data_IF_344721211967
#
_entry.id   IF_344721211967
#
_cell.length_a   1.000
_cell.length_b   1.000
_cell.length_c   1.000
_cell.angle_alpha   90.00
_cell.angle_beta   90.00
_cell.angle_gamma   90.00
#
_symmetry.space_group_name_H-M   'P 1'
#
loop_
_entity.id
_entity.type
_entity.pdbx_description
1 polymer ?
#
# COMPACT_ATOMS: atom_id res chain seq x y z
N UNK A 1 -6.43 16.94 7.45
CA UNK A 1 -6.65 15.82 7.94
C UNK A 1 -6.06 15.57 9.15
N UNK A 2 -6.50 15.17 10.01
CA UNK A 2 -5.79 14.65 11.07
C UNK A 2 -4.54 13.77 11.31
N UNK A 3 -3.69 13.96 12.04
CA UNK A 3 -2.50 12.58 11.96
C UNK A 3 -2.98 11.27 12.43
N UNK A 4 -4.25 11.24 12.95
CA UNK A 4 -5.19 9.98 13.11
C UNK A 4 -5.55 9.46 11.93
N UNK A 5 -6.07 10.18 10.95
CA UNK A 5 -6.55 9.79 9.67
C UNK A 5 -5.38 9.05 8.74
N UNK A 6 -4.55 9.99 8.87
CA UNK A 6 -3.39 9.15 7.98
C UNK A 6 -2.90 8.47 8.26
N UNK A 7 -2.67 7.72 9.76
CA UNK A 7 -2.37 6.66 10.36
C UNK A 7 -2.92 5.43 10.18
N UNK A 8 -4.39 5.82 9.86
CA UNK A 8 -5.47 4.61 9.86
C UNK A 8 -5.40 4.35 7.76
N UNK A 9 -4.90 5.67 7.40
CA UNK A 9 -5.03 5.18 5.58
C UNK A 9 -3.75 4.44 5.50
N UNK A 10 -2.62 4.78 6.07
CA UNK A 10 -1.43 4.18 6.45
C UNK A 10 -1.87 2.70 6.69
N UNK A 11 -2.35 2.84 7.77
CA UNK A 11 -2.12 1.43 8.17
C UNK A 11 -3.54 0.24 7.03
N UNK A 12 -4.12 0.66 6.61
CA UNK A 12 -5.10 0.71 5.57
C UNK A 12 -4.09 0.18 4.06
N UNK A 13 -3.61 1.13 3.63
CA UNK A 13 -2.51 0.60 2.97
C UNK A 13 -1.72 -0.14 2.76
N UNK A 14 -1.06 -0.30 3.99
CA UNK A 14 -0.28 -1.88 4.42
C UNK A 14 -0.56 -3.16 4.35
N UNK A 15 -2.11 -3.12 5.11
CA UNK A 15 -2.62 -4.65 4.79
C UNK A 15 -3.04 -4.77 3.49
N UNK A 16 -3.31 -3.60 2.56
CA UNK A 16 -3.60 -4.10 0.78
C UNK A 16 -2.13 -4.85 0.33
N UNK A 17 -1.38 -3.99 0.57
CA UNK A 17 0.20 -4.44 0.07
C UNK A 17 0.34 -5.28 0.98
N UNK A 18 -0.01 -5.87 2.11
CA UNK A 18 -0.24 -7.72 2.24
C UNK A 18 -0.71 -8.72 2.06
N UNK A 19 -1.93 -8.31 1.70
CA UNK A 19 -3.45 -8.92 0.73
C UNK A 19 -2.71 -9.08 -0.86
N UNK A 20 -2.03 -8.23 -1.48
CA UNK A 20 -1.93 -8.69 -2.78
C UNK A 20 -0.42 -9.32 -2.53
N UNK A 21 0.41 -8.89 -2.04
CA UNK A 21 1.95 -10.14 -1.95
C UNK A 21 1.23 -11.15 -1.64
N UNK A 22 0.77 -11.72 -0.68
CA UNK A 22 0.31 -13.07 -0.22
C UNK A 22 -0.37 -13.26 -1.90
N UNK A 23 -1.38 -12.82 -2.24
CA UNK A 23 -2.13 -13.74 -3.60
C UNK A 23 -1.31 -13.25 -4.62
N UNK A 24 -0.35 -12.62 -4.81
CA UNK A 24 1.06 -12.88 -6.06
C UNK A 24 1.73 -13.89 -5.94
N UNK A 25 2.37 -14.37 -4.52
CA UNK A 25 2.73 -15.24 -4.27
C UNK A 25 2.03 -16.71 -4.13
N UNK A 26 0.46 -16.73 -3.67
CA UNK A 26 0.01 -17.70 -3.93
C UNK A 26 -0.76 -17.98 -5.50
N UNK A 27 -0.37 -16.89 -6.00
CA UNK A 27 -1.12 -17.21 -7.81
C UNK A 27 -0.51 -18.31 -8.74
N UNK A 28 -1.05 -19.18 -9.15
CA UNK A 28 -0.78 -19.60 -10.27
C UNK A 28 -1.55 -19.80 -11.68
N UNK A 29 -2.32 -18.78 -11.83
CA UNK A 29 -3.03 -18.32 -13.12
C UNK A 29 -2.25 -18.00 -14.50
N UNK A 30 -2.52 -17.36 -14.91
CA UNK A 30 -2.26 -16.60 -16.14
C UNK A 30 -1.01 -15.55 -16.21
N UNK A 31 0.52 -15.54 -16.76
CA UNK A 31 0.94 -14.20 -16.55
C UNK A 31 0.09 -13.12 -16.65
N UNK A 32 -0.64 -12.55 -17.58
CA UNK A 32 -1.48 -11.64 -17.97
C UNK A 32 -2.27 -10.93 -16.37
N UNK A 33 -2.93 -11.98 -16.39
CA UNK A 33 -3.40 -11.99 -14.24
C UNK A 33 -2.84 -11.60 -13.45
N UNK A 34 -1.11 -12.28 -13.43
CA UNK A 34 -0.27 -11.83 -12.50
C UNK A 34 0.66 -10.82 -13.05
N UNK A 35 0.56 -10.18 -13.97
CA UNK A 35 1.41 -8.78 -14.17
C UNK A 35 0.32 -7.70 -13.73
N UNK A 36 -1.26 -7.77 -13.83
CA UNK A 36 -2.38 -7.33 -13.26
C UNK A 36 -1.89 -7.11 -11.64
N UNK A 37 -2.10 -8.32 -10.89
CA UNK A 37 -1.93 -8.35 -9.89
C UNK A 37 -0.47 -7.66 -9.62
N UNK A 38 0.36 -7.54 -10.15
CA UNK A 38 1.61 -6.56 -9.97
C UNK A 38 1.82 -5.29 -10.05
N UNK A 39 1.14 -4.57 -11.30
CA UNK A 39 0.98 -3.71 -10.71
C UNK A 39 0.36 -2.90 -10.09
N UNK A 40 -1.26 -3.72 -9.27
CA UNK A 40 -1.57 -3.15 -8.10
C UNK A 40 -0.85 -3.06 -7.03
N UNK A 41 0.15 -4.20 -7.01
CA UNK A 41 1.00 -4.19 -5.67
C UNK A 41 1.76 -2.61 -5.69
N UNK A 42 2.09 -2.11 -6.91
CA UNK A 42 3.42 -1.49 -6.76
C UNK A 42 2.43 -0.28 -6.87
N UNK A 43 1.22 0.30 -7.39
CA UNK A 43 0.20 1.24 -7.18
C UNK A 43 -0.05 1.23 -5.09
N UNK A 44 -0.24 0.00 -4.63
CA UNK A 44 -0.36 0.26 -3.42
C UNK A 44 0.94 0.35 -2.53
N UNK A 45 1.78 -0.25 -3.14
CA UNK A 45 2.82 0.31 -2.43
C UNK A 45 3.35 1.63 -2.54
N UNK A 46 2.97 2.53 -3.62
CA UNK A 46 3.78 3.72 -3.93
C UNK A 46 2.39 4.78 -3.36
N UNK A 47 1.31 4.26 -2.51
CA UNK A 47 0.29 5.02 -1.61
C UNK A 47 0.74 4.91 -0.42
N UNK A 48 1.05 3.83 -0.05
CA UNK A 48 1.36 3.72 1.03
C UNK A 48 3.09 4.47 1.67
N UNK A 49 3.87 4.46 0.71
CA UNK A 49 4.71 5.27 0.82
C UNK A 49 4.88 6.93 0.86
N UNK A 50 3.94 7.02 0.08
CA UNK A 50 3.64 8.78 -0.23
C UNK A 50 2.69 9.35 1.60
N UNK A 51 1.64 7.82 1.73
CA UNK A 51 0.78 8.85 2.96
C UNK A 51 1.57 8.29 4.19
N UNK A 52 2.91 7.32 4.26
CA UNK A 52 3.91 7.29 5.52
C UNK A 52 4.83 8.83 5.37
N UNK A 53 5.12 8.88 3.78
CA UNK A 53 5.80 10.33 4.11
C UNK A 53 4.96 11.10 4.75
N UNK A 54 3.75 11.90 4.36
CA UNK A 54 2.97 12.44 4.79
C UNK A 54 2.60 12.46 6.17
N UNK A 55 2.73 11.81 7.21
CA UNK A 55 2.44 11.22 8.22
C UNK A 55 4.24 11.93 8.74
N UNK A 56 5.12 11.23 8.69
CA UNK A 56 6.25 11.76 9.03
C UNK A 56 6.48 13.00 8.85
N UNK A 57 5.81 13.99 8.09
CA UNK A 57 5.55 15.29 7.90
C UNK A 57 4.96 16.05 8.76
N UNK A 58 3.74 15.15 8.71
CA UNK A 58 2.63 15.81 9.55
C UNK A 58 3.24 15.92 11.49
N UNK A 59 3.97 14.81 11.74
CA UNK A 59 5.01 14.85 12.65
C UNK A 59 6.00 15.81 13.34
N UNK A 60 6.62 16.28 12.08
CA UNK A 60 7.64 17.17 12.26
C UNK A 60 6.91 18.44 12.33
N UNK A 61 5.68 18.95 11.50
CA UNK A 61 5.58 20.46 11.70
C UNK A 61 4.34 20.44 13.22
N UNK A 62 4.72 19.71 13.72
CA UNK A 62 3.23 19.64 15.17
C UNK A 62 4.02 19.73 16.15
#
# INVERSE_FOLDING_TARGET
MSIRNLAQDLYRAQREVEELEKKLAEFSGKESERLLLEARLQEARAERDKLKKLLEDAKRGS
#
